data_IF_472902456739
#
_entry.id   IF_472902456739
#
_cell.length_a   1.000
_cell.length_b   1.000
_cell.length_c   1.000
_cell.angle_alpha   90.00
_cell.angle_beta   90.00
_cell.angle_gamma   90.00
#
_symmetry.space_group_name_H-M   'P 1'
#
loop_
_entity.id
_entity.type
_entity.pdbx_description
1 polymer ?
#
# COMPACT_ATOMS: atom_id res chain seq x y z
N UNK A 1 6.74 -55.57 34.28
CA UNK A 1 7.02 -54.54 32.85
C UNK A 1 5.61 -54.08 32.04
N UNK A 2 4.69 -54.30 32.58
CA UNK A 2 3.27 -53.77 32.39
C UNK A 2 3.44 -51.62 32.07
N UNK A 3 3.65 -51.52 33.34
CA UNK A 3 3.69 -50.26 33.97
C UNK A 3 3.82 -49.40 32.56
N UNK A 4 5.26 -49.31 32.18
CA UNK A 4 5.83 -48.70 31.16
C UNK A 4 5.08 -48.83 29.65
N UNK A 5 4.54 -49.73 29.41
CA UNK A 5 3.37 -49.58 28.31
C UNK A 5 2.26 -48.71 28.27
N UNK A 6 1.58 -48.64 29.52
CA UNK A 6 0.24 -48.31 30.01
C UNK A 6 1.01 -46.52 29.72
N UNK A 7 2.16 -45.97 30.54
CA UNK A 7 2.49 -44.71 30.55
C UNK A 7 2.78 -43.83 28.79
N UNK A 8 3.75 -44.94 28.23
CA UNK A 8 3.80 -44.91 26.95
C UNK A 8 2.71 -44.57 26.12
N UNK A 9 1.24 -45.44 26.42
CA UNK A 9 0.33 -45.19 25.83
C UNK A 9 -0.58 -43.46 25.80
N UNK A 10 -0.39 -43.54 27.26
CA UNK A 10 -1.06 -42.31 27.83
C UNK A 10 -0.51 -41.12 27.45
N UNK A 11 1.23 -41.03 26.89
CA UNK A 11 1.75 -40.09 26.53
C UNK A 11 1.81 -40.07 24.92
N UNK A 12 1.69 -40.53 24.34
CA UNK A 12 1.02 -40.81 22.77
C UNK A 12 -0.16 -40.51 22.54
N UNK A 13 -0.84 -40.65 23.18
CA UNK A 13 -2.42 -40.33 23.51
C UNK A 13 -2.74 -38.53 23.41
N UNK A 14 -1.90 -38.18 24.46
CA UNK A 14 -2.01 -36.79 25.30
C UNK A 14 -0.91 -35.90 24.21
N UNK A 15 0.33 -36.48 23.73
CA UNK A 15 0.90 -35.57 22.11
C UNK A 15 -0.18 -35.68 20.63
N UNK A 16 -0.85 -36.53 20.28
CA UNK A 16 -1.64 -37.21 19.50
C UNK A 16 -2.52 -35.66 19.61
N UNK A 17 -3.72 -35.81 20.64
CA UNK A 17 -4.91 -34.34 21.31
C UNK A 17 -3.79 -32.92 21.04
N UNK A 18 -2.29 -32.88 21.55
CA UNK A 18 -1.95 -31.90 21.47
C UNK A 18 -1.66 -31.03 20.10
N UNK A 19 -0.96 -32.06 18.90
CA UNK A 19 -1.08 -32.48 17.73
C UNK A 19 -2.31 -31.75 17.05
N UNK A 20 -3.14 -32.29 17.18
CA UNK A 20 -4.81 -31.80 16.86
C UNK A 20 -4.98 -30.56 17.49
N UNK A 21 -4.66 -30.11 18.30
CA UNK A 21 -5.54 -28.92 18.86
C UNK A 21 -4.14 -27.63 17.69
N UNK A 22 -2.64 -28.20 18.19
CA UNK A 22 -2.42 -27.27 17.04
C UNK A 22 -2.33 -26.70 15.46
N UNK A 23 -2.87 -28.28 14.96
CA UNK A 23 -3.01 -28.33 13.26
C UNK A 23 -4.65 -26.75 13.56
N UNK A 24 -5.47 -27.13 14.49
CA UNK A 24 -6.31 -26.12 14.28
C UNK A 24 -6.38 -25.03 14.58
N UNK A 25 -5.57 -24.45 15.68
CA UNK A 25 -4.85 -23.17 15.73
C UNK A 25 -4.46 -22.35 14.56
N UNK A 26 -3.23 -23.70 13.83
CA UNK A 26 -2.87 -23.16 12.91
C UNK A 26 -3.56 -22.65 11.67
N UNK A 27 -4.78 -23.83 11.33
CA UNK A 27 -5.68 -23.59 10.38
C UNK A 27 -6.49 -22.30 10.66
N UNK A 28 -7.16 -22.43 11.65
CA UNK A 28 -7.61 -20.80 12.08
C UNK A 28 -6.47 -19.38 11.76
N UNK A 29 -5.02 -19.94 12.14
CA UNK A 29 -4.54 -18.55 12.20
C UNK A 29 -4.15 -18.07 10.84
N UNK A 30 -4.18 -19.20 9.41
CA UNK A 30 -3.87 -19.05 8.49
C UNK A 30 -5.38 -18.73 7.98
N UNK A 31 -6.50 -19.11 8.12
CA UNK A 31 -7.66 -18.37 7.46
C UNK A 31 -7.75 -17.19 7.76
N UNK A 32 -7.27 -16.22 9.04
CA UNK A 32 -7.56 -15.05 9.67
C UNK A 32 -6.29 -14.17 8.64
N UNK A 33 -5.08 -15.09 8.37
CA UNK A 33 -3.93 -13.87 7.50
C UNK A 33 -4.62 -13.87 5.97
N UNK A 34 -5.22 -15.17 5.81
CA UNK A 34 -5.33 -14.82 4.31
C UNK A 34 -6.93 -13.78 4.30
N UNK A 35 -7.75 -14.19 5.13
CA UNK A 35 -8.56 -12.90 5.25
C UNK A 35 -8.31 -11.69 5.54
N UNK A 36 -7.28 -11.39 6.39
CA UNK A 36 -6.61 -9.98 6.48
C UNK A 36 -5.70 -9.59 4.79
N UNK A 37 -5.48 -10.61 4.39
CA UNK A 37 -4.62 -10.57 2.76
C UNK A 37 -5.09 -10.09 1.80
N UNK A 38 -6.69 -10.87 1.86
CA UNK A 38 -7.62 -10.55 1.15
C UNK A 38 -8.32 -9.12 1.31
N UNK A 39 -8.48 -8.52 1.99
CA UNK A 39 -9.01 -6.93 2.71
C UNK A 39 -7.74 -6.25 1.73
N UNK A 40 -8.26 -4.96 0.18
CA UNK A 40 -7.76 -4.23 -0.16
C UNK A 40 -6.46 -4.05 0.90
N UNK A 41 -5.13 -3.96 0.09
CA UNK A 41 -4.08 -3.66 0.29
C UNK A 41 -4.13 -2.32 1.26
N UNK A 42 -4.68 -1.46 1.70
CA UNK A 42 -5.38 0.30 1.68
C UNK A 42 -4.19 0.90 3.02
N UNK A 43 -3.02 0.00 2.99
CA UNK A 43 -1.89 1.11 3.46
C UNK A 43 -0.72 0.76 3.40
N UNK A 44 -0.03 -0.38 2.26
CA UNK A 44 1.03 -0.69 2.31
C UNK A 44 1.38 0.12 1.26
N UNK A 45 2.16 1.70 1.50
CA UNK A 45 2.96 2.16 0.35
C UNK A 45 4.23 1.93 0.48
N UNK A 46 4.90 2.29 -0.32
CA UNK A 46 6.43 2.67 -0.35
C UNK A 46 6.90 3.43 0.81
N UNK A 47 6.29 4.60 0.35
CA UNK A 47 6.46 5.69 1.89
C UNK A 47 6.33 5.36 3.28
N UNK A 48 5.62 4.07 3.50
CA UNK A 48 5.50 3.75 5.14
C UNK A 48 6.46 2.66 5.42
N UNK A 49 6.25 1.54 4.37
CA UNK A 49 6.78 0.21 4.98
C UNK A 49 8.20 0.34 3.95
N UNK A 50 9.03 1.31 3.04
CA UNK A 50 10.03 0.50 2.37
C UNK A 50 10.01 0.34 1.40
N UNK A 51 9.07 -1.01 1.41
CA UNK A 51 8.90 -2.47 0.46
C UNK A 51 8.00 -2.09 -0.05
N UNK A 52 8.15 -2.12 -1.85
CA UNK A 52 7.42 -2.49 -3.20
C UNK A 52 6.19 -3.13 -2.91
N UNK A 53 5.21 -2.55 -2.72
CA UNK A 53 3.70 -3.28 -2.47
C UNK A 53 3.61 -4.57 -3.42
N UNK A 54 4.14 -3.95 -5.16
CA UNK A 54 4.12 -4.93 -6.17
C UNK A 54 5.19 -6.46 -6.50
N UNK A 55 6.41 -6.01 -6.15
CA UNK A 55 7.21 -7.07 -5.95
C UNK A 55 8.24 -7.45 -4.80
N UNK A 56 7.80 -6.72 -3.04
CA UNK A 56 7.87 -7.16 -2.35
C UNK A 56 9.63 -6.36 -2.34
N UNK A 57 10.27 -5.96 -3.51
CA UNK A 57 11.78 -5.19 -3.24
C UNK A 57 11.66 -4.04 -2.15
N UNK A 58 13.01 -4.02 -1.50
CA UNK A 58 13.32 -3.69 -0.54
C UNK A 58 14.31 -1.94 -1.01
N UNK A 59 14.52 -2.00 -2.27
CA UNK A 59 15.51 -0.63 -2.92
C UNK A 59 14.22 0.18 -3.69
N UNK A 60 14.11 1.00 -2.86
CA UNK A 60 13.07 2.00 -3.00
C UNK A 60 13.94 4.02 -3.76
N UNK A 61 13.49 4.17 -4.57
CA UNK A 61 14.29 6.05 -4.82
C UNK A 61 12.99 6.80 -4.41
N UNK A 62 12.99 7.41 -2.98
CA UNK A 62 12.56 8.12 -3.16
C UNK A 62 12.92 9.68 -4.00
N UNK A 63 11.78 10.50 -4.34
CA UNK A 63 12.14 11.38 -4.99
C UNK A 63 11.48 12.39 -4.70
N UNK A 64 12.05 13.16 -3.91
CA UNK A 64 11.15 14.64 -2.88
C UNK A 64 10.81 15.58 -4.00
N UNK A 65 11.50 15.99 -4.95
CA UNK A 65 10.58 16.77 -5.46
C UNK A 65 10.55 16.30 -7.54
N UNK A 66 9.84 16.30 -8.14
CA UNK A 66 9.77 15.97 -9.47
C UNK A 66 10.20 17.37 -9.99
N UNK A 67 10.59 17.45 -10.97
CA UNK A 67 11.24 18.49 -11.86
C UNK A 67 10.36 18.37 -13.16
N UNK A 68 9.52 19.00 -13.46
CA UNK A 68 9.18 19.19 -15.05
C UNK A 68 9.52 20.63 -15.70
N UNK A 69 10.17 20.15 -16.89
CA UNK A 69 10.08 21.49 -18.38
C UNK A 69 8.87 21.87 -18.72
N UNK A 70 8.74 23.20 -18.36
CA UNK A 70 7.42 23.64 -18.80
C UNK A 70 7.59 24.33 -20.46
N UNK A 71 7.38 25.05 -20.84
CA UNK A 71 7.37 26.16 -21.95
C UNK A 71 8.80 26.93 -21.68
N UNK A 72 9.29 27.24 -22.52
CA UNK A 72 10.62 28.27 -22.06
C UNK A 72 11.69 27.01 -21.91
N UNK A 73 11.92 25.73 -21.50
CA UNK A 73 12.98 24.96 -21.19
C UNK A 73 13.19 25.15 -19.57
N UNK A 74 12.34 25.82 -18.74
CA UNK A 74 12.52 26.53 -17.35
C UNK A 74 12.29 25.12 -16.64
N UNK A 75 13.07 25.28 -15.72
CA UNK A 75 12.96 23.72 -15.03
C UNK A 75 11.81 24.29 -13.45
N UNK A 76 10.93 23.85 -13.26
CA UNK A 76 10.34 24.07 -11.96
C UNK A 76 9.36 22.93 -11.76
N UNK A 77 8.81 22.56 -10.37
CA UNK A 77 8.35 21.61 -9.73
C UNK A 77 6.84 21.36 -10.72
N UNK A 78 7.24 19.92 -10.37
CA UNK A 78 5.74 19.28 -11.37
C UNK A 78 4.29 20.00 -10.36
N UNK A 79 3.38 20.62 -10.12
CA UNK A 79 2.33 20.57 -10.04
C UNK A 79 1.06 20.67 -10.42
N UNK A 80 0.22 21.11 -10.30
CA UNK A 80 -1.37 21.10 -10.71
C UNK A 80 -1.30 22.81 -11.15
N UNK A 81 -1.81 23.25 -12.12
CA UNK A 81 -1.59 24.77 -12.78
C UNK A 81 -3.15 25.00 -12.98
N UNK A 82 -3.64 25.87 -11.74
CA UNK A 82 -4.89 26.71 -11.66
C UNK A 82 -4.96 28.09 -12.41
N UNK A 83 -6.21 28.18 -12.24
CA UNK A 83 -6.35 29.97 -13.09
C UNK A 83 -6.21 30.98 -11.82
N UNK A 84 -5.40 31.88 -12.57
CA UNK A 84 -5.25 33.10 -11.35
C UNK A 84 -5.34 34.17 -12.25
N UNK A 85 -5.95 35.37 -11.23
CA UNK A 85 -6.32 36.84 -12.03
C UNK A 85 -5.55 36.91 -12.88
N UNK A 86 -4.36 36.90 -12.93
CA UNK A 86 -2.93 37.63 -13.38
C UNK A 86 -1.68 36.66 -14.38
N UNK A 87 -1.86 35.58 -13.77
CA UNK A 87 -1.42 34.48 -14.36
C UNK A 87 -1.53 33.07 -13.60
N UNK A 88 -1.10 31.93 -14.24
CA UNK A 88 -1.67 30.15 -13.64
C UNK A 88 -1.30 30.84 -13.00
N UNK A 89 -1.44 29.67 -11.09
CA UNK A 89 -0.49 29.63 -9.97
C UNK A 89 -0.17 27.93 -9.51
N UNK A 90 0.64 27.71 -9.57
CA UNK A 90 1.32 26.78 -9.39
C UNK A 90 0.63 26.09 -8.09
N UNK A 91 -0.14 24.66 -7.72
CA UNK A 91 -0.28 23.91 -6.69
C UNK A 91 0.21 23.03 -6.43
N UNK A 92 -0.54 22.51 -5.43
CA UNK A 92 0.24 20.59 -5.15
C UNK A 92 1.40 20.06 -5.59
N UNK A 93 2.77 20.59 -5.24
CA UNK A 93 3.57 20.14 -5.74
C UNK A 93 3.56 18.40 -5.49
N UNK A 94 4.16 17.46 -6.35
CA UNK A 94 4.42 16.23 -6.14
C UNK A 94 5.59 15.58 -5.46
N UNK A 95 5.53 14.60 -5.00
CA UNK A 95 6.73 13.67 -4.91
C UNK A 95 6.48 12.40 -5.36
N UNK A 96 7.05 11.10 -5.97
CA UNK A 96 7.30 9.98 -6.36
C UNK A 96 8.44 9.00 -5.08
N UNK A 97 8.00 8.06 -5.38
CA UNK A 97 8.48 6.74 -4.77
C UNK A 97 8.47 5.77 -5.70
N UNK A 98 9.89 5.19 -6.31
CA UNK A 98 9.77 4.11 -6.82
C UNK A 98 10.43 3.09 -7.01
N UNK A 99 10.54 1.69 -6.87
CA UNK A 99 10.77 0.79 -6.56
C UNK A 99 11.73 0.35 -8.00
N UNK A 100 13.04 0.24 -7.37
CA UNK A 100 14.44 -0.07 -8.27
C UNK A 100 14.36 -1.02 -8.82
N UNK A 101 13.28 -2.76 -8.65
CA UNK A 101 13.30 -4.04 -8.95
C UNK A 101 12.47 -4.07 -10.52
N UNK A 102 11.17 -3.15 -9.84
CA UNK A 102 10.01 -3.57 -11.13
C UNK A 102 9.59 -2.13 -12.01
N UNK A 103 9.80 -1.37 -11.09
CA UNK A 103 9.97 0.03 -11.60
C UNK A 103 8.54 0.65 -11.17
N UNK A 104 8.01 0.05 -10.20
CA UNK A 104 6.40 0.71 -9.86
C UNK A 104 6.59 1.14 -8.75
N UNK A 105 5.70 2.79 -9.05
CA UNK A 105 5.97 4.35 -8.83
C UNK A 105 4.19 4.39 -8.04
N UNK A 106 4.91 5.35 -7.02
CA UNK A 106 3.67 5.82 -6.13
C UNK A 106 3.93 7.10 -6.10
N UNK A 107 2.84 8.18 -6.63
CA UNK A 107 3.06 9.64 -6.15
C UNK A 107 2.30 10.62 -5.20
N UNK A 108 2.59 11.08 -4.89
CA UNK A 108 2.15 12.37 -3.44
C UNK A 108 2.10 13.28 -3.70
N UNK A 109 1.05 14.40 -3.37
CA UNK A 109 0.95 15.32 -3.56
C UNK A 109 1.60 15.88 -1.86
N UNK A 110 2.02 16.77 -2.09
CA UNK A 110 2.90 17.78 -0.65
C UNK A 110 1.92 17.84 0.25
N UNK A 111 0.95 18.92 -0.38
CA UNK A 111 0.35 19.86 0.38
C UNK A 111 -1.21 19.46 -0.41
N UNK A 112 -1.87 18.64 -0.18
CA UNK A 112 -3.48 18.18 -1.02
C UNK A 112 -4.30 19.35 -0.17
N UNK A 113 -4.35 20.20 0.66
CA UNK A 113 -5.31 21.06 0.96
C UNK A 113 -5.43 23.17 0.32
N UNK A 114 -3.99 22.93 -0.61
CA UNK A 114 -3.79 23.58 -1.55
C UNK A 114 -4.52 23.24 -2.68
N UNK A 115 -4.96 22.36 -3.33
CA UNK A 115 -6.15 21.76 -3.92
C UNK A 115 -7.08 22.31 -4.45
N UNK A 116 -7.02 23.71 -5.01
CA UNK A 116 -8.57 23.93 -5.75
C UNK A 116 -9.29 23.61 -6.01
N UNK A 117 -10.48 22.74 -5.57
CA UNK A 117 -11.65 21.55 -6.64
C UNK A 117 -12.41 22.48 -7.26
N UNK A 118 -12.46 24.02 -7.27
CA UNK A 118 -13.34 24.62 -8.66
C UNK A 118 -12.79 25.24 -9.45
N UNK A 119 -11.88 24.38 -10.26
CA UNK A 119 -10.93 24.52 -11.59
C UNK A 119 -11.28 23.29 -12.90
N UNK A 120 -11.38 23.68 -13.73
CA UNK A 120 -11.86 22.96 -14.74
C UNK A 120 -11.46 21.55 -14.98
N UNK A 121 -10.53 21.33 -14.52
CA UNK A 121 -9.71 19.70 -14.57
C UNK A 121 -9.21 19.22 -13.30
N UNK A 122 -10.19 19.50 -12.24
CA UNK A 122 -9.95 18.68 -10.57
C UNK A 122 -11.62 17.94 -10.74
N UNK A 123 -11.55 16.67 -10.69
CA UNK A 123 -12.63 15.86 -10.75
C UNK A 123 -12.75 15.21 -9.42
N UNK A 124 -13.87 16.38 -8.01
CA UNK A 124 -13.89 14.87 -7.07
C UNK A 124 -15.00 13.63 -7.21
N UNK A 125 -13.88 12.15 -6.87
CA UNK A 125 -14.57 11.35 -6.61
C UNK A 125 -14.84 10.55 -5.36
N UNK A 126 -15.99 10.86 -4.81
CA UNK A 126 -16.07 10.46 -3.49
C UNK A 126 -16.43 8.31 -3.63
N UNK A 127 -15.92 7.75 -2.77
CA UNK A 127 -16.38 6.30 -2.93
C UNK A 127 -17.73 5.93 -2.50
N UNK A 128 -18.60 5.78 -3.56
CA UNK A 128 -19.94 5.24 -3.28
C UNK A 128 -19.46 3.85 -3.30
N UNK A 129 -20.20 2.67 -2.40
CA UNK A 129 -20.02 1.79 -2.26
C UNK A 129 -19.95 0.08 -3.43
N UNK A 130 -20.07 1.33 -4.32
CA UNK A 130 -20.47 0.62 -6.39
C UNK A 130 -19.71 1.04 -6.90
N UNK A 131 -18.28 0.16 -7.44
CA UNK A 131 -17.84 0.23 -8.59
C UNK A 131 -16.46 1.15 -9.00
N UNK A 132 -15.68 0.58 -9.11
CA UNK A 132 -14.77 0.45 -9.99
C UNK A 132 -14.25 2.31 -10.53
N UNK A 133 -13.17 2.32 -9.71
CA UNK A 133 -12.98 4.46 -9.72
C UNK A 133 -12.76 4.46 -11.43
N UNK A 134 -12.90 5.88 -11.94
CA UNK A 134 -13.23 6.31 -13.22
C UNK A 134 -12.20 5.83 -14.34
N UNK A 135 -10.92 5.54 -14.02
CA UNK A 135 -9.95 4.95 -14.88
C UNK A 135 -10.21 3.35 -14.68
N UNK A 136 -10.21 2.72 -16.12
CA UNK A 136 -10.15 0.96 -15.58
C UNK A 136 -9.54 0.73 -17.07
#
# INVERSE_FOLDING_TARGET
MSQGSSDSRARLDALTAEVATLREQLSRLKAELDARAGLPRTRQSMRTLLECPHCQGRRVYHVKEVLDRGDGNIKQPFSVSTKGFWAPKPIGRFSCWVCAGCGFAEWYVQDPRSLDTDVDHVEIHEVDDKDHGPYR
#
